data_IF_289904215094
#
_entry.id   IF_289904215094
#
_cell.length_a   1.000
_cell.length_b   1.000
_cell.length_c   1.000
_cell.angle_alpha   90.00
_cell.angle_beta   90.00
_cell.angle_gamma   90.00
#
_symmetry.space_group_name_H-M   'P 1'
#
loop_
_entity.id
_entity.type
_entity.pdbx_description
1 polymer ?
#
# COMPACT_ATOMS: atom_id res chain seq x y z
N UNK A 1 1.03 21.93 -4.84
CA UNK A 1 1.17 20.70 -5.43
C UNK A 1 2.71 19.82 -4.93
N UNK A 2 3.28 19.03 -4.44
CA UNK A 2 4.04 18.42 -4.48
C UNK A 2 3.91 17.89 -5.78
N UNK A 3 5.05 17.46 -6.88
CA UNK A 3 5.35 16.53 -7.89
C UNK A 3 5.56 14.96 -7.03
N UNK A 4 4.80 14.17 -7.42
CA UNK A 4 5.05 12.76 -6.89
C UNK A 4 5.58 11.93 -8.05
N UNK A 5 6.80 11.75 -7.78
CA UNK A 5 7.47 11.17 -8.65
C UNK A 5 8.29 9.72 -8.40
N UNK A 6 7.70 8.64 -9.07
CA UNK A 6 7.84 7.32 -8.55
C UNK A 6 8.93 6.98 -9.84
N UNK A 7 10.22 6.47 -9.81
CA UNK A 7 11.00 6.18 -11.07
C UNK A 7 10.78 4.74 -11.80
N UNK A 8 10.84 4.63 -12.62
CA UNK A 8 10.55 3.22 -13.66
C UNK A 8 11.07 2.30 -12.76
N UNK A 9 11.27 1.03 -13.13
CA UNK A 9 11.76 -0.05 -11.82
C UNK A 9 11.60 -0.02 -10.57
N UNK A 10 11.29 1.00 -10.23
CA UNK A 10 10.97 0.84 -8.72
C UNK A 10 10.33 0.05 -7.92
N UNK A 11 10.80 -0.85 -6.97
CA UNK A 11 9.99 -1.80 -6.47
C UNK A 11 9.12 -1.26 -5.53
N UNK A 12 7.71 -1.49 -5.28
CA UNK A 12 6.50 -1.15 -4.53
C UNK A 12 5.57 -1.71 -4.34
N UNK A 13 5.73 -2.84 -2.73
CA UNK A 13 4.92 -3.44 -1.79
C UNK A 13 3.54 -3.53 -1.79
N UNK A 14 3.30 -4.58 -2.06
CA UNK A 14 1.40 -4.40 -2.46
C UNK A 14 1.03 -5.99 -1.82
N UNK A 15 0.06 -6.20 -1.17
CA UNK A 15 -0.55 -7.26 -0.92
C UNK A 15 -0.75 -8.26 -2.00
N UNK A 16 0.11 -9.93 -1.73
CA UNK A 16 0.25 -10.65 -2.99
C UNK A 16 -1.78 -11.44 -3.28
N UNK A 17 -2.28 -10.96 -1.89
CA UNK A 17 -4.08 -11.34 -2.56
C UNK A 17 -4.97 -10.22 -2.76
N UNK A 18 -4.52 -9.13 -3.68
CA UNK A 18 -5.32 -7.94 -3.99
C UNK A 18 -6.42 -8.60 -5.65
N UNK A 19 -7.26 -7.70 -5.52
CA UNK A 19 -7.35 -7.81 -6.92
C UNK A 19 -6.54 -7.57 -8.09
N UNK A 20 -6.14 -8.30 -8.94
CA UNK A 20 -5.41 -8.08 -10.64
C UNK A 20 -4.86 -6.58 -10.84
N UNK A 21 -5.96 -5.53 -10.52
CA UNK A 21 -5.55 -4.26 -11.57
C UNK A 21 -5.13 -3.12 -10.68
N UNK A 22 -4.92 -4.12 -9.30
CA UNK A 22 -3.89 -3.43 -8.39
C UNK A 22 -2.54 -3.65 -8.53
N UNK A 23 -2.09 -4.44 -8.83
CA UNK A 23 -0.75 -4.83 -9.95
C UNK A 23 -0.48 -4.87 -11.32
N UNK A 24 -1.64 -4.52 -11.95
CA UNK A 24 -2.08 -3.81 -13.78
C UNK A 24 -1.52 -2.36 -13.32
N UNK A 25 -1.87 -1.96 -12.31
CA UNK A 25 -1.60 -0.52 -12.15
C UNK A 25 0.07 0.08 -12.31
N UNK A 26 0.55 -1.14 -10.92
CA UNK A 26 2.35 -1.14 -11.13
C UNK A 26 2.88 -1.46 -11.88
N UNK A 27 2.63 -2.34 -12.72
CA UNK A 27 3.28 -2.50 -13.72
C UNK A 27 3.45 -1.86 -14.98
N UNK A 28 1.79 -1.19 -15.24
CA UNK A 28 1.37 -0.35 -16.40
C UNK A 28 2.58 1.20 -15.81
N UNK A 29 2.83 1.31 -14.65
CA UNK A 29 3.89 2.42 -14.49
C UNK A 29 5.04 2.30 -15.03
N UNK A 30 5.67 0.84 -15.10
CA UNK A 30 6.75 0.55 -15.23
C UNK A 30 7.72 0.50 -14.03
N UNK A 31 7.07 0.17 -12.77
CA UNK A 31 7.45 -0.47 -11.74
C UNK A 31 7.24 -1.86 -11.33
N UNK A 32 8.00 -2.44 -10.20
CA UNK A 32 8.36 -3.89 -9.90
C UNK A 32 7.26 -4.21 -8.66
N UNK A 33 6.22 -5.03 -8.91
CA UNK A 33 5.38 -5.25 -7.83
C UNK A 33 6.17 -6.72 -6.82
N UNK A 34 6.38 -5.95 -5.49
CA UNK A 34 6.93 -6.80 -4.43
C UNK A 34 5.86 -7.43 -3.67
N UNK A 35 5.37 -8.65 -4.01
CA UNK A 35 4.46 -9.59 -3.60
C UNK A 35 4.52 -9.71 -2.03
N UNK A 36 3.41 -9.62 -1.15
CA UNK A 36 3.63 -9.75 0.44
C UNK A 36 2.42 -10.14 0.86
N UNK A 37 2.51 -11.26 1.83
CA UNK A 37 1.61 -11.97 2.37
C UNK A 37 0.49 -11.34 3.21
N UNK A 38 -0.70 -11.32 3.52
CA UNK A 38 -1.58 -10.90 3.76
C UNK A 38 -2.09 -11.05 5.89
N UNK A 39 -2.32 -10.66 6.51
CA UNK A 39 -2.49 -11.26 7.78
C UNK A 39 -4.48 -12.28 7.39
N UNK A 40 -4.17 -13.58 7.48
CA UNK A 40 -5.36 -14.15 7.64
C UNK A 40 -6.59 -13.64 8.22
N UNK A 41 -6.51 -12.93 9.59
CA UNK A 41 -7.62 -12.64 10.39
C UNK A 41 -7.97 -11.65 9.31
N UNK A 42 -7.43 -10.65 8.87
CA UNK A 42 -8.18 -9.43 8.26
C UNK A 42 -8.19 -9.57 6.80
N UNK A 43 -7.60 -10.22 5.93
CA UNK A 43 -7.08 -10.19 4.75
C UNK A 43 -6.30 -8.78 3.97
N UNK A 44 -5.88 -8.22 5.30
CA UNK A 44 -5.64 -7.43 4.38
C UNK A 44 -3.78 -7.18 4.81
N UNK A 45 -2.83 -6.81 3.93
CA UNK A 45 -1.38 -6.55 4.36
C UNK A 45 -0.61 -6.69 5.62
N UNK A 46 0.03 -7.73 6.19
CA UNK A 46 0.61 -7.43 7.32
C UNK A 46 2.07 -6.62 7.51
N UNK A 47 1.85 -5.52 8.53
CA UNK A 47 2.93 -4.66 8.44
C UNK A 47 4.17 -5.45 8.72
N UNK A 48 4.38 -6.47 9.37
CA UNK A 48 5.78 -7.03 9.67
C UNK A 48 6.02 -7.78 8.42
N UNK A 49 5.09 -8.44 7.53
CA UNK A 49 5.83 -8.24 6.22
C UNK A 49 6.17 -7.42 4.96
N UNK A 50 5.78 -6.33 5.04
CA UNK A 50 6.38 -5.00 4.53
C UNK A 50 7.72 -4.87 4.93
N UNK A 51 7.81 -5.04 6.30
CA UNK A 51 9.42 -4.25 6.81
C UNK A 51 10.06 -5.69 6.19
N UNK A 52 9.83 -6.85 6.38
CA UNK A 52 11.03 -7.65 5.81
C UNK A 52 10.62 -8.09 4.12
N UNK A 53 9.82 -7.49 3.53
CA UNK A 53 10.68 -7.01 1.82
C UNK A 53 10.88 -6.18 1.27
N UNK A 54 11.29 -4.90 2.49
CA UNK A 54 12.00 -3.84 2.27
C UNK A 54 13.32 -3.99 1.29
N UNK A 55 13.70 -3.28 0.58
CA UNK A 55 15.10 -3.20 -0.28
C UNK A 55 15.80 -2.00 -0.43
N UNK A 56 16.83 -1.24 -0.72
CA UNK A 56 17.16 -0.30 -1.55
C UNK A 56 16.46 0.33 -2.50
N UNK A 57 15.61 -0.74 -3.21
CA UNK A 57 15.06 -0.22 -4.40
C UNK A 57 13.38 0.20 -4.19
N UNK A 58 13.06 0.04 -2.96
CA UNK A 58 11.53 0.47 -2.32
C UNK A 58 11.12 1.82 -2.44
N UNK A 59 10.24 2.21 -2.88
CA UNK A 59 10.11 3.49 -3.62
C UNK A 59 8.47 3.63 -2.61
N UNK A 60 7.59 2.91 -2.98
CA UNK A 60 5.84 2.82 -2.17
C UNK A 60 6.05 1.61 -1.53
N UNK A 61 4.43 1.66 -0.42
CA UNK A 61 4.11 0.81 -0.41
C UNK A 61 2.42 1.10 -0.66
N UNK A 62 1.77 -0.04 -1.56
CA UNK A 62 0.36 0.28 -2.24
C UNK A 62 -0.25 -0.70 -1.06
N UNK A 63 -1.11 -0.19 -0.16
CA UNK A 63 -2.57 -1.10 0.58
C UNK A 63 -3.42 -1.49 0.24
N UNK A 64 -4.09 -1.99 0.39
CA UNK A 64 -5.60 -2.36 -0.62
C UNK A 64 -6.64 -2.04 0.65
N UNK A 65 -7.28 -1.98 0.93
CA UNK A 65 -8.51 -1.95 1.92
C UNK A 65 -9.58 -3.18 1.44
N UNK A 66 -8.83 -4.18 1.55
CA UNK A 66 -10.01 -5.33 1.11
C UNK A 66 -11.09 -5.33 1.38
N UNK A 67 -12.46 -5.75 1.08
CA UNK A 67 -14.00 -6.01 1.62
C UNK A 67 -14.29 -5.01 2.42
N UNK A 68 -14.08 -3.97 1.95
CA UNK A 68 -14.27 -2.57 2.69
C UNK A 68 -13.93 -3.05 4.24
N UNK A 69 -12.91 -2.95 4.87
CA UNK A 69 -11.97 -3.13 6.07
C UNK A 69 -10.60 -2.31 5.29
N UNK A 70 -10.59 -1.35 6.61
CA UNK A 70 -9.53 -0.39 6.28
C UNK A 70 -8.03 -0.95 6.49
N UNK A 71 -6.92 -0.51 6.28
CA UNK A 71 -5.96 -1.60 6.88
C UNK A 71 -5.69 -1.60 8.43
N UNK A 72 -4.53 -2.13 9.15
CA UNK A 72 -3.95 -1.44 10.30
C UNK A 72 -2.83 -0.24 9.69
N UNK A 73 -3.65 1.00 9.28
CA UNK A 73 -2.63 1.59 9.07
C UNK A 73 -1.48 2.60 10.03
N UNK A 74 -1.70 2.55 11.31
CA UNK A 74 -0.87 3.52 11.88
C UNK A 74 0.78 2.47 11.96
N UNK A 75 1.47 1.61 11.72
CA UNK A 75 2.28 0.93 11.85
C UNK A 75 2.61 1.14 10.10
N UNK A 76 1.89 0.75 9.17
CA UNK A 76 2.08 1.21 7.86
C UNK A 76 2.78 2.56 7.98
N UNK A 77 1.98 3.27 8.64
CA UNK A 77 2.21 5.15 8.21
C UNK A 77 3.77 5.35 8.82
N UNK A 78 3.77 4.72 10.20
CA UNK A 78 5.31 4.53 10.62
C UNK A 78 6.55 3.62 9.56
N UNK A 79 6.00 2.70 9.30
CA UNK A 79 7.11 1.74 8.22
C UNK A 79 7.38 2.76 6.95
N UNK A 80 6.29 3.43 6.34
CA UNK A 80 6.43 4.44 5.26
C UNK A 80 7.20 5.82 5.52
N UNK A 81 6.81 6.21 6.89
CA UNK A 81 7.98 7.28 7.24
C UNK A 81 9.06 7.25 7.34
N UNK A 82 9.62 6.56 8.13
CA UNK A 82 10.95 6.36 8.68
C UNK A 82 11.95 5.59 7.49
N UNK A 83 11.20 5.42 6.62
CA UNK A 83 12.02 5.11 5.40
C UNK A 83 11.79 5.59 4.11
N UNK A 84 10.85 6.80 4.09
CA UNK A 84 10.56 7.98 3.38
C UNK A 84 10.14 7.35 1.62
N UNK A 85 9.28 6.61 2.40
CA UNK A 85 8.37 5.80 1.30
C UNK A 85 6.94 6.29 1.07
N UNK A 86 6.49 6.50 -0.44
CA UNK A 86 5.04 6.86 -0.82
C UNK A 86 4.26 5.65 -0.27
N UNK A 87 2.94 6.17 0.80
CA UNK A 87 1.98 5.48 0.33
C UNK A 87 1.08 5.54 -0.38
N UNK A 88 0.54 4.56 -0.70
CA UNK A 88 -0.60 4.47 -1.50
C UNK A 88 -1.91 3.53 -1.50
N UNK A 89 -2.94 4.44 -1.39
CA UNK A 89 -4.04 3.55 -0.76
C UNK A 89 -5.05 3.12 -1.84
N UNK A 90 -5.32 1.53 -2.37
CA UNK A 90 -6.27 1.18 -2.88
C UNK A 90 -7.63 1.02 -2.57
N UNK A 91 -8.38 2.25 -2.42
CA UNK A 91 -9.69 2.36 -2.09
C UNK A 91 -10.61 1.58 -2.62
N UNK A 92 -11.00 1.13 -3.72
CA UNK A 92 -11.80 0.30 -4.84
C UNK A 92 -12.90 -0.50 -3.72
N UNK A 93 -12.92 -0.85 -2.76
CA UNK A 93 -13.14 -1.93 -1.92
C UNK A 93 -14.20 -1.06 -0.90
N UNK A 94 -13.65 0.28 -0.52
CA UNK A 94 -13.54 0.34 1.25
C UNK A 94 -14.37 1.80 0.83
N UNK A 95 -15.27 2.66 0.15
CA UNK A 95 -16.21 3.59 0.18
C UNK A 95 -16.59 3.86 1.42
N UNK A 96 -16.21 4.93 2.28
CA UNK A 96 -16.87 5.04 3.73
C UNK A 96 -16.81 4.40 4.51
N UNK A 97 -15.41 3.53 4.50
CA UNK A 97 -14.78 3.08 5.44
C UNK A 97 -14.04 3.84 5.81
N UNK A 98 -13.89 3.40 7.68
CA UNK A 98 -12.80 3.99 8.47
C UNK A 98 -11.89 3.40 9.43
N UNK A 99 -10.86 3.81 9.83
CA UNK A 99 -9.82 3.25 11.35
C UNK A 99 -9.79 4.93 11.78
N UNK A 100 -9.57 4.44 13.21
CA UNK A 100 -9.84 5.50 14.34
C UNK A 100 -11.06 6.76 13.92
N UNK A 101 -11.83 6.74 13.48
CA UNK A 101 -12.58 8.03 12.79
C UNK A 101 -11.99 8.54 11.42
N UNK A 102 -10.80 8.00 10.98
CA UNK A 102 -10.35 8.49 10.02
C UNK A 102 -10.23 7.68 8.34
N UNK A 103 -11.00 8.38 7.16
CA UNK A 103 -11.60 7.88 6.14
C UNK A 103 -10.30 7.36 5.71
N UNK A 104 -10.65 6.15 5.04
CA UNK A 104 -10.09 5.01 3.86
C UNK A 104 -9.45 6.02 3.18
N UNK A 105 -8.45 6.40 2.31
CA UNK A 105 -8.04 7.00 0.83
C UNK A 105 -7.46 8.46 1.48
N UNK A 106 -7.54 8.56 2.88
CA UNK A 106 -7.09 9.82 3.48
C UNK A 106 -5.56 9.92 4.50
N UNK A 107 -4.94 8.45 4.13
CA UNK A 107 -3.96 7.99 5.26
C UNK A 107 -2.76 8.36 4.24
N UNK A 108 -2.41 8.19 2.80
CA UNK A 108 -1.53 7.96 2.45
C UNK A 108 -1.29 9.50 1.11
N UNK A 109 -0.23 9.27 0.17
CA UNK A 109 -0.02 10.28 -0.56
C UNK A 109 -0.65 10.74 -1.40
N UNK A 110 -1.71 9.85 -2.12
CA UNK A 110 -2.13 9.00 -3.04
C UNK A 110 -3.31 8.46 -2.88
N UNK A 111 -4.62 8.12 -3.62
CA UNK A 111 -5.98 7.37 -3.32
C UNK A 111 -6.62 7.06 -4.41
#
# INVERSE_FOLDING_TARGET
>A
MPVYFIERRSEIIVPSNTYIATILSILHAGCNPILVEPDLKTYNIDPSNIENALTKNTRAVMVVHLYGKVCNMDPIIDICRNNRLFLLEDCAQAHGAEYKGRKAGSFGDMA
#
